data_IF_221427207302
#
_entry.id   IF_221427207302
#
_cell.length_a   1.000
_cell.length_b   1.000
_cell.length_c   1.000
_cell.angle_alpha   90.00
_cell.angle_beta   90.00
_cell.angle_gamma   90.00
#
_symmetry.space_group_name_H-M   'P 1'
#
loop_
_entity.id
_entity.type
_entity.pdbx_description
1 polymer ?
#
# COMPACT_ATOMS: atom_id res chain seq x y z
N UNK A 1 -48.44 -6.17 -6.62
CA UNK A 1 -48.20 -4.53 -6.45
C UNK A 1 -48.37 -3.94 -5.58
N UNK A 2 -49.36 -3.64 -5.61
CA UNK A 2 -49.62 -2.89 -3.95
C UNK A 2 -49.16 -3.63 -3.10
N UNK A 3 -49.03 -4.82 -2.36
CA UNK A 3 -48.27 -5.56 -1.40
C UNK A 3 -46.87 -5.20 -1.29
N UNK A 4 -46.09 -6.25 -3.01
CA UNK A 4 -44.94 -5.43 -3.31
C UNK A 4 -44.79 -4.17 -2.66
N UNK A 5 -44.99 -3.28 -3.06
CA UNK A 5 -44.62 -1.77 -2.47
C UNK A 5 -44.25 -1.15 -1.04
N UNK A 6 -45.61 -2.35 -0.52
CA UNK A 6 -45.91 -1.94 1.25
C UNK A 6 -44.55 -3.20 1.77
N UNK A 7 -44.00 -3.93 1.31
CA UNK A 7 -43.14 -5.05 1.34
C UNK A 7 -41.41 -4.55 1.73
N UNK A 8 -41.33 -3.90 0.20
CA UNK A 8 -40.48 -2.85 -0.01
C UNK A 8 -39.76 -1.85 0.83
N UNK A 9 -41.29 -1.33 1.74
CA UNK A 9 -41.47 -0.19 2.35
C UNK A 9 -41.22 -0.69 3.80
N UNK A 10 -41.55 -1.48 4.25
CA UNK A 10 -40.94 -2.31 5.32
C UNK A 10 -39.88 -2.28 5.57
N UNK A 11 -39.98 -3.33 4.40
CA UNK A 11 -37.74 -3.93 4.24
C UNK A 11 -37.11 -2.98 4.19
N UNK A 12 -37.34 -1.54 4.10
CA UNK A 12 -36.49 -0.74 3.80
C UNK A 12 -36.32 -0.25 5.52
N UNK A 13 -37.39 0.00 6.01
CA UNK A 13 -37.72 0.66 7.35
C UNK A 13 -36.65 -0.49 8.41
N UNK A 14 -37.09 -1.33 8.20
CA UNK A 14 -36.32 -3.09 9.09
C UNK A 14 -34.53 -2.42 9.08
N UNK A 15 -33.90 -2.71 7.21
CA UNK A 15 -33.03 -1.91 7.24
C UNK A 15 -32.40 -0.85 7.85
N UNK A 16 -32.77 -0.05 7.90
CA UNK A 16 -32.92 0.80 8.61
C UNK A 16 -32.49 1.07 10.08
N UNK A 17 -33.44 0.60 10.60
CA UNK A 17 -33.37 -0.43 12.23
C UNK A 17 -32.19 -1.39 12.52
N UNK A 18 -32.01 -1.83 11.97
CA UNK A 18 -30.69 -3.06 12.04
C UNK A 18 -31.62 -4.27 11.76
N UNK A 19 -32.83 -4.61 11.73
CA UNK A 19 -33.70 -6.16 12.27
C UNK A 19 -33.46 -6.89 10.36
N UNK A 20 -32.24 -6.82 10.01
CA UNK A 20 -31.65 -7.44 8.56
C UNK A 20 -32.58 -8.66 8.22
N UNK A 21 -33.00 -9.31 9.77
CA UNK A 21 -33.65 -10.90 9.19
C UNK A 21 -34.89 -10.68 9.21
N UNK A 22 -35.70 -9.76 9.83
CA UNK A 22 -37.33 -9.30 9.85
C UNK A 22 -37.31 -8.71 8.72
N UNK A 23 -36.37 -8.07 7.88
CA UNK A 23 -36.63 -7.57 6.20
C UNK A 23 -36.56 -8.49 5.19
N UNK A 24 -35.57 -9.69 5.49
CA UNK A 24 -35.03 -10.52 4.83
C UNK A 24 -36.99 -11.43 4.62
N UNK A 25 -37.29 -11.98 6.10
CA UNK A 25 -38.49 -12.80 5.74
C UNK A 25 -39.40 -11.78 5.40
N UNK A 26 -39.56 -10.34 5.17
CA UNK A 26 -40.69 -9.48 4.67
C UNK A 26 -40.41 -9.74 3.02
N UNK A 27 -39.15 -9.84 2.36
CA UNK A 27 -39.13 -10.11 1.24
C UNK A 27 -39.14 -11.20 0.96
N UNK A 28 -39.48 -12.23 1.48
CA UNK A 28 -39.07 -13.85 1.23
C UNK A 28 -40.11 -13.86 -0.12
N UNK A 29 -41.84 -13.79 0.73
CA UNK A 29 -42.60 -14.21 -0.63
C UNK A 29 -42.31 -13.45 -2.08
N UNK A 30 -42.31 -12.53 -2.22
CA UNK A 30 -41.87 -11.88 -3.21
C UNK A 30 -40.75 -12.15 -4.33
N UNK A 31 -39.62 -12.72 -3.61
CA UNK A 31 -38.25 -13.41 -4.00
C UNK A 31 -39.11 -15.06 -4.35
N UNK A 32 -39.97 -15.91 -3.45
CA UNK A 32 -40.33 -17.10 -4.14
C UNK A 32 -41.47 -17.18 -5.13
N UNK A 33 -41.71 -15.84 -5.05
CA UNK A 33 -42.74 -15.96 -6.31
C UNK A 33 -42.11 -15.30 -7.43
N UNK A 34 -40.85 -15.45 -7.33
CA UNK A 34 -39.82 -15.05 -8.37
C UNK A 34 -40.13 -13.52 -9.27
N UNK A 35 -40.31 -12.83 -8.16
CA UNK A 35 -40.76 -11.00 -8.92
C UNK A 35 -39.65 -10.35 -9.03
N UNK A 36 -39.39 -10.06 -10.56
CA UNK A 36 -37.85 -9.49 -10.85
C UNK A 36 -38.53 -7.63 -10.91
N UNK A 37 -38.04 -7.09 -9.53
CA UNK A 37 -37.69 -5.94 -9.00
C UNK A 37 -36.54 -5.33 -8.54
N UNK A 38 -36.02 -4.56 -9.05
CA UNK A 38 -34.39 -3.66 -8.57
C UNK A 38 -33.98 -3.68 -7.38
N UNK A 39 -35.29 -2.91 -6.41
CA UNK A 39 -35.54 -2.24 -4.70
C UNK A 39 -35.55 -3.96 -3.97
N UNK A 40 -36.42 -4.71 -4.45
CA UNK A 40 -36.34 -6.38 -4.02
C UNK A 40 -35.32 -6.97 -3.87
N UNK A 41 -33.96 -6.90 -4.95
CA UNK A 41 -33.12 -7.66 -4.92
C UNK A 41 -32.10 -6.56 -4.27
N UNK A 42 -31.82 -5.73 -4.44
CA UNK A 42 -31.10 -4.41 -3.78
C UNK A 42 -31.58 -4.69 -2.33
N UNK A 43 -32.94 -4.20 -2.12
CA UNK A 43 -33.04 -4.70 -0.07
C UNK A 43 -32.20 -6.32 0.50
N UNK A 44 -33.07 -7.17 -0.75
CA UNK A 44 -32.67 -8.73 -0.19
C UNK A 44 -31.13 -8.59 0.02
N UNK A 45 -30.21 -8.09 -0.93
CA UNK A 45 -28.79 -8.06 -0.98
C UNK A 45 -28.59 -7.22 0.31
N UNK A 46 -29.07 -6.40 0.67
CA UNK A 46 -28.53 -5.40 2.01
C UNK A 46 -28.80 -6.64 3.23
N UNK A 47 -30.25 -6.81 3.17
CA UNK A 47 -30.07 -7.84 4.34
C UNK A 47 -28.84 -9.35 4.55
N UNK A 48 -28.71 -9.53 3.87
CA UNK A 48 -27.62 -10.69 3.51
C UNK A 48 -26.44 -10.34 3.55
N UNK A 49 -26.15 -8.58 3.55
CA UNK A 49 -24.47 -8.36 3.68
C UNK A 49 -24.31 -8.13 4.67
N UNK A 50 -25.60 -7.50 5.29
CA UNK A 50 -25.53 -7.07 6.96
C UNK A 50 -25.82 -8.37 8.17
N UNK A 51 -26.02 -9.76 7.46
CA UNK A 51 -26.06 -10.61 7.82
C UNK A 51 -24.69 -11.27 7.89
N UNK A 52 -23.64 -11.29 6.75
CA UNK A 52 -22.33 -11.32 6.63
C UNK A 52 -22.49 -12.54 5.61
N UNK A 53 -23.44 -12.62 5.03
CA UNK A 53 -23.19 -13.13 3.83
C UNK A 53 -23.17 -12.51 2.35
N UNK A 54 -21.69 -12.13 2.44
CA UNK A 54 -21.55 -11.15 1.47
C UNK A 54 -21.06 -12.06 -0.43
N UNK A 55 -21.61 -13.79 -0.38
CA UNK A 55 -21.84 -14.24 -1.42
C UNK A 55 -23.22 -14.28 -1.91
N UNK A 56 -23.73 -14.37 -1.25
CA UNK A 56 -25.48 -13.81 -1.64
C UNK A 56 -25.50 -12.89 -1.43
N UNK A 57 -25.21 -11.67 -1.39
CA UNK A 57 -25.38 -10.33 -1.35
C UNK A 57 -24.85 -9.83 -2.83
N UNK A 58 -23.74 -10.70 -3.13
CA UNK A 58 -23.23 -10.32 -4.66
C UNK A 58 -24.01 -10.90 -5.50
N UNK A 59 -24.29 -11.87 -5.45
CA UNK A 59 -25.50 -12.47 -6.40
C UNK A 59 -26.31 -11.43 -6.55
N UNK A 60 -27.15 -11.36 -5.67
CA UNK A 60 -28.42 -10.73 -5.27
C UNK A 60 -28.41 -9.27 -6.22
N UNK A 61 -27.11 -8.32 -5.65
CA UNK A 61 -26.72 -7.21 -6.26
C UNK A 61 -26.60 -7.25 -7.45
N UNK A 62 -25.75 -8.31 -8.35
CA UNK A 62 -25.63 -8.86 -10.14
C UNK A 62 -26.61 -8.97 -10.41
N UNK A 63 -28.06 -9.05 -9.71
CA UNK A 63 -29.07 -9.92 -10.32
C UNK A 63 -30.06 -8.09 -10.34
N UNK A 64 -29.40 -7.12 -9.45
CA UNK A 64 -30.57 -6.51 -9.50
C UNK A 64 -29.83 -4.87 -10.58
N UNK A 65 -28.40 -4.77 -10.90
CA UNK A 65 -27.68 -4.28 -11.80
C UNK A 65 -27.78 -5.28 -13.37
N UNK A 66 -28.30 -6.52 -13.33
CA UNK A 66 -28.83 -6.60 -14.64
C UNK A 66 -30.34 -6.15 -15.21
N UNK A 67 -31.42 -6.14 -13.87
CA UNK A 67 -32.27 -5.37 -14.64
C UNK A 67 -32.50 -3.64 -14.79
N UNK A 68 -31.85 -3.19 -13.53
CA UNK A 68 -31.28 -1.54 -14.06
C UNK A 68 -30.41 -1.41 -13.79
N UNK A 69 -28.94 -0.89 -14.44
CA UNK A 69 -28.13 -0.45 -14.47
C UNK A 69 -27.40 0.76 -14.56
N UNK A 70 -28.55 1.65 -14.12
CA UNK A 70 -28.82 3.14 -14.25
C UNK A 70 -28.73 3.52 -12.70
N UNK A 71 -29.34 2.62 -11.93
CA UNK A 71 -29.82 2.66 -10.83
C UNK A 71 -28.67 2.51 -9.68
N UNK A 72 -28.02 3.47 -9.16
CA UNK A 72 -27.02 3.79 -8.10
C UNK A 72 -26.57 2.49 -7.04
N UNK A 73 -28.32 2.53 -6.46
CA UNK A 73 -28.27 1.58 -5.26
C UNK A 73 -27.09 0.50 -5.09
N UNK A 74 -27.55 -0.42 -6.27
CA UNK A 74 -27.24 -1.69 -6.33
C UNK A 74 -25.61 -1.11 -6.40
N UNK A 75 -25.05 -0.97 -7.48
CA UNK A 75 -23.62 -0.44 -7.65
C UNK A 75 -22.91 -0.07 -5.99
N UNK A 76 -23.76 0.90 -5.45
CA UNK A 76 -22.94 1.46 -3.93
C UNK A 76 -23.04 0.04 -2.96
N UNK A 77 -23.96 -0.54 -3.32
CA UNK A 77 -24.03 -1.23 -2.37
C UNK A 77 -22.95 -2.69 -2.73
N UNK A 78 -22.39 -3.11 -3.88
CA UNK A 78 -21.81 -4.30 -4.06
C UNK A 78 -20.50 -3.37 -3.89
N UNK A 79 -19.87 -1.77 -4.39
CA UNK A 79 -18.59 -1.08 -3.87
C UNK A 79 -18.86 -1.45 -2.35
N UNK A 80 -19.68 -1.17 -1.66
CA UNK A 80 -19.42 -1.43 0.25
C UNK A 80 -18.78 -2.51 0.09
N UNK A 81 -19.18 -3.93 -0.19
CA UNK A 81 -18.63 -5.06 -0.28
C UNK A 81 -16.96 -5.57 -0.53
N UNK A 82 -16.89 -4.81 -1.35
CA UNK A 82 -15.87 -4.78 -2.18
C UNK A 82 -14.62 -3.83 -1.13
N UNK A 83 -14.98 -2.49 -1.08
CA UNK A 83 -13.96 -2.04 0.47
C UNK A 83 -13.81 -2.04 1.44
N UNK A 84 -15.06 -2.85 1.91
CA UNK A 84 -14.57 -2.98 3.17
C UNK A 84 -13.85 -4.50 3.29
N UNK A 85 -13.61 -5.48 2.12
CA UNK A 85 -12.66 -6.38 2.22
C UNK A 85 -13.57 -7.78 2.93
N UNK A 86 -15.15 -7.57 2.58
CA UNK A 86 -16.39 -8.94 2.45
C UNK A 86 -16.00 -9.43 1.43
N UNK A 87 -15.73 -9.09 0.33
CA UNK A 87 -15.22 -9.21 -0.96
C UNK A 87 -14.01 -9.52 -1.30
N UNK A 88 -13.16 -10.40 -2.03
CA UNK A 88 -11.88 -10.39 -2.34
C UNK A 88 -11.80 -9.49 -3.75
N UNK A 89 -11.06 -8.60 -3.97
CA UNK A 89 -10.69 -7.87 -4.97
C UNK A 89 -10.43 -8.70 -6.40
N UNK A 90 -11.43 -8.36 -7.70
CA UNK A 90 -11.55 -8.82 -8.74
C UNK A 90 -11.93 -7.93 -10.10
N UNK A 91 -11.63 -8.37 -11.06
CA UNK A 91 -12.47 -7.25 -12.41
C UNK A 91 -13.57 -6.53 -12.57
N UNK A 92 -14.09 -7.10 -11.53
CA UNK A 92 -15.38 -6.57 -11.20
C UNK A 92 -15.49 -5.11 -10.16
N UNK A 93 -14.90 -5.48 -9.18
CA UNK A 93 -14.49 -4.66 -8.68
C UNK A 93 -13.67 -3.18 -9.28
N UNK A 94 -13.06 -3.46 -9.98
CA UNK A 94 -12.37 -2.30 -10.76
C UNK A 94 -13.68 -1.79 -11.82
N UNK A 95 -14.92 -2.40 -12.42
CA UNK A 95 -15.84 -2.08 -13.12
C UNK A 95 -16.78 -1.57 -12.12
N UNK A 96 -16.83 -1.66 -11.10
CA UNK A 96 -17.98 -0.61 -10.19
C UNK A 96 -17.39 0.53 -10.03
N UNK A 97 -15.93 0.36 -9.54
CA UNK A 97 -15.45 1.62 -8.99
C UNK A 97 -15.68 2.64 -10.37
N UNK A 98 -15.14 2.08 -11.56
CA UNK A 98 -15.55 2.97 -12.84
C UNK A 98 -16.88 3.73 -13.71
N UNK A 99 -18.37 2.81 -12.92
CA UNK A 99 -19.34 2.73 -12.79
C UNK A 99 -19.58 4.20 -12.22
N UNK A 100 -19.10 3.47 -11.06
CA UNK A 100 -19.45 5.02 -9.88
C UNK A 100 -18.95 6.19 -9.88
N UNK A 101 -17.52 6.15 -10.18
CA UNK A 101 -17.02 7.46 -11.13
C UNK A 101 -17.65 8.41 -11.73
N UNK A 102 -17.40 7.02 -13.27
CA UNK A 102 -18.61 8.15 -14.08
C UNK A 102 -20.02 8.82 -13.61
N UNK A 103 -20.67 7.87 -12.78
CA UNK A 103 -21.78 8.50 -12.28
C UNK A 103 -21.73 9.60 -10.89
N UNK A 104 -20.71 9.79 -10.31
CA UNK A 104 -20.55 10.64 -8.65
C UNK A 104 -20.40 11.81 -9.71
N UNK A 105 -21.76 12.71 -9.04
CA UNK A 105 -21.97 14.22 -8.82
C UNK A 105 -20.57 14.84 -7.69
N UNK A 106 -20.43 14.18 -7.28
CA UNK A 106 -19.05 14.88 -5.68
C UNK A 106 -18.02 14.50 -5.90
N UNK A 107 -17.39 15.47 -6.20
CA UNK A 107 -15.96 15.27 -6.30
C UNK A 107 -14.89 14.42 -5.46
N UNK A 108 -15.19 14.86 -4.08
CA UNK A 108 -14.74 14.14 -2.90
C UNK A 108 -15.56 12.30 -2.83
N UNK A 109 -16.55 12.13 -3.00
CA UNK A 109 -16.85 10.91 -3.38
C UNK A 109 -16.28 10.38 -4.79
N UNK A 110 -15.89 10.63 -5.47
CA UNK A 110 -15.30 10.05 -6.82
C UNK A 110 -13.97 10.07 -6.39
N UNK A 111 -13.18 10.93 -5.49
CA UNK A 111 -11.92 10.48 -4.81
C UNK A 111 -11.66 9.75 -4.26
N UNK A 112 -12.21 9.26 -3.38
CA UNK A 112 -12.52 8.30 -2.57
C UNK A 112 -12.74 6.99 -3.44
N UNK A 113 -13.48 7.16 -4.40
CA UNK A 113 -13.39 6.11 -4.77
C UNK A 113 -12.43 5.76 -6.06
N UNK A 114 -11.58 6.68 -6.57
CA UNK A 114 -10.52 6.64 -7.21
C UNK A 114 -9.34 6.02 -6.48
N UNK A 115 -9.19 6.54 -4.78
CA UNK A 115 -7.89 6.13 -4.20
C UNK A 115 -8.35 4.13 -3.80
N UNK A 116 -9.81 3.85 -3.91
CA UNK A 116 -9.69 2.38 -3.69
C UNK A 116 -9.98 1.79 -4.99
N UNK A 117 -10.16 2.32 -6.06
CA UNK A 117 -9.56 1.98 -7.23
C UNK A 117 -8.33 1.33 -7.33
N UNK A 118 -7.65 2.14 -7.17
CA UNK A 118 -5.90 2.22 -7.17
C UNK A 118 -4.98 1.17 -6.16
N UNK A 119 -5.99 1.11 -5.22
CA UNK A 119 -5.47 -0.57 -3.77
C UNK A 119 -6.13 -1.53 -4.67
N UNK A 120 -7.14 -1.21 -5.41
CA UNK A 120 -7.99 -3.00 -6.19
C UNK A 120 -6.87 -3.14 -7.40
N UNK A 121 -6.35 -2.03 -8.20
CA UNK A 121 -5.31 -2.25 -9.21
C UNK A 121 -3.61 -2.81 -8.68
N UNK A 122 -3.81 -2.28 -7.30
CA UNK A 122 -2.60 -2.78 -6.61
C UNK A 122 -2.83 -4.38 -6.36
N UNK A 123 -3.39 -4.82 -5.71
CA UNK A 123 -4.13 -5.99 -5.23
C UNK A 123 -4.00 -6.76 -6.50
N UNK A 124 -4.58 -6.68 -7.68
CA UNK A 124 -4.54 -7.51 -8.55
C UNK A 124 -3.62 -7.24 -9.58
N UNK A 125 -2.30 -6.78 -9.55
CA UNK A 125 -1.06 -6.63 -9.91
C UNK A 125 -1.22 -6.10 -11.68
N UNK A 126 -2.18 -4.97 -11.27
CA UNK A 126 -2.13 -4.13 -12.57
C UNK A 126 -1.39 -2.88 -12.51
N UNK A 127 -0.47 -3.15 -12.52
CA UNK A 127 0.47 -2.42 -12.42
C UNK A 127 0.49 -0.90 -13.90
N UNK A 128 0.47 -1.34 -14.88
CA UNK A 128 0.28 -0.55 -15.93
C UNK A 128 -0.99 0.25 -16.26
N UNK A 129 -1.82 -0.27 -15.08
CA UNK A 129 -3.00 0.62 -15.50
C UNK A 129 -3.08 2.34 -13.92
N UNK A 130 -1.90 1.26 -12.63
CA UNK A 130 -1.60 2.52 -11.57
C UNK A 130 -0.19 3.24 -12.18
N UNK A 131 0.42 2.66 -12.44
CA UNK A 131 1.34 3.67 -13.05
C UNK A 131 1.26 4.70 -14.00
N UNK A 132 -0.23 5.12 -14.32
CA UNK A 132 -0.61 6.35 -15.34
C UNK A 132 -1.24 7.14 -13.62
N UNK A 133 -1.94 6.83 -12.91
CA UNK A 133 -2.63 7.59 -12.06
C UNK A 133 -2.11 6.70 -10.36
N UNK A 134 -0.82 7.00 -9.88
CA UNK A 134 -0.46 6.68 -8.41
C UNK A 134 -1.06 6.70 -7.74
N UNK A 135 -1.77 8.29 -7.58
CA UNK A 135 -1.70 8.77 -6.52
C UNK A 135 -0.98 9.57 -6.02
N UNK A 136 -1.08 10.05 -4.53
CA UNK A 136 -0.46 11.25 -3.56
C UNK A 136 -0.01 10.42 -2.36
N UNK A 137 -0.88 9.25 -1.92
CA UNK A 137 -0.57 8.73 -0.04
C UNK A 137 0.79 8.35 0.08
N UNK A 138 1.29 9.01 0.84
CA UNK A 138 2.94 8.49 0.90
C UNK A 138 2.70 7.03 1.64
N UNK A 139 1.45 6.50 2.39
CA UNK A 139 1.40 5.57 3.14
C UNK A 139 1.23 4.23 2.12
N UNK A 140 -0.10 3.96 0.96
CA UNK A 140 0.19 3.54 -0.20
C UNK A 140 1.31 3.42 -1.10
N UNK A 141 2.12 4.51 -1.51
CA UNK A 141 3.45 4.75 -2.18
C UNK A 141 4.04 3.74 -1.78
N UNK A 142 4.47 3.50 -0.22
CA UNK A 142 5.06 3.01 0.85
C UNK A 142 4.77 1.44 0.85
N UNK A 143 3.56 1.25 0.80
CA UNK A 143 3.54 -0.42 0.48
C UNK A 143 3.96 -0.57 -1.06
N UNK A 144 3.48 0.01 -1.78
CA UNK A 144 4.33 -0.28 -3.63
C UNK A 144 5.64 -0.49 -3.43
N UNK A 145 6.17 0.04 -3.42
CA UNK A 145 7.71 0.25 -2.72
C UNK A 145 7.97 -0.69 -2.33
N UNK A 146 7.29 -0.66 -1.26
CA UNK A 146 7.69 -2.55 -0.66
C UNK A 146 7.56 -4.09 -0.77
N UNK A 147 7.06 -3.29 -1.79
CA UNK A 147 6.25 -4.76 -2.71
C UNK A 147 7.07 -4.88 -3.53
N UNK A 148 7.17 -4.10 -4.29
CA UNK A 148 8.31 -4.24 -5.47
C UNK A 148 9.46 -3.99 -5.32
N UNK A 149 9.63 -3.84 -4.27
CA UNK A 149 11.55 -3.47 -3.97
C UNK A 149 11.94 -4.98 -3.31
N UNK A 150 11.18 -5.96 -3.90
CA UNK A 150 11.20 -7.36 -3.06
C UNK A 150 11.49 -8.56 -4.28
N UNK A 151 11.21 -7.75 -5.82
CA UNK A 151 11.01 -8.84 -6.90
C UNK A 151 12.64 -8.59 -7.05
N UNK A 152 13.31 -9.41 -7.69
CA UNK A 152 14.09 -9.62 -8.54
C UNK A 152 14.22 -9.34 -9.99
N UNK A 153 13.09 -9.18 -10.78
CA UNK A 153 12.98 -9.06 -11.95
C UNK A 153 11.82 -8.24 -11.81
N UNK A 154 11.81 -6.66 -12.79
CA UNK A 154 10.82 -5.83 -12.81
C UNK A 154 10.45 -5.82 -14.32
N UNK A 155 9.35 -5.44 -15.01
CA UNK A 155 8.97 -4.76 -15.89
C UNK A 155 9.09 -3.45 -15.80
N UNK A 156 9.07 -2.71 -17.19
CA UNK A 156 9.29 -1.24 -17.52
C UNK A 156 8.78 -0.30 -16.52
N UNK A 157 7.50 -0.96 -16.80
CA UNK A 157 6.09 -0.36 -15.94
C UNK A 157 6.50 -0.33 -14.34
N UNK A 158 6.47 -1.54 -14.01
CA UNK A 158 6.76 -2.01 -12.47
C UNK A 158 8.30 -1.11 -11.94
N UNK A 159 8.93 -1.00 -12.49
CA UNK A 159 10.09 0.23 -12.38
C UNK A 159 9.70 1.71 -12.13
N UNK A 160 9.34 2.35 -13.44
CA UNK A 160 8.64 3.54 -13.48
C UNK A 160 7.99 3.82 -12.36
N UNK A 161 6.72 3.04 -12.19
CA UNK A 161 6.16 2.81 -10.52
C UNK A 161 6.74 2.95 -9.42
N UNK A 162 7.68 2.41 -9.67
CA UNK A 162 9.00 2.02 -7.89
C UNK A 162 9.52 3.46 -7.73
N UNK A 163 9.99 4.03 -8.95
CA UNK A 163 10.73 4.95 -8.94
C UNK A 163 9.78 6.33 -8.42
N UNK A 164 8.32 6.58 -9.07
CA UNK A 164 7.81 7.73 -8.93
C UNK A 164 7.13 7.36 -6.88
N UNK A 165 7.21 6.11 -6.83
CA UNK A 165 6.67 5.56 -5.06
C UNK A 165 7.91 6.42 -4.71
N UNK A 166 8.91 5.89 -4.63
CA UNK A 166 10.52 6.17 -3.85
C UNK A 166 10.41 7.37 -4.15
N UNK A 167 10.02 8.41 -4.60
CA UNK A 167 10.38 9.94 -4.49
C UNK A 167 9.14 10.54 -4.03
N UNK A 168 7.87 10.12 -4.29
CA UNK A 168 7.11 10.74 -3.23
C UNK A 168 6.95 10.33 -1.43
N UNK A 169 7.97 9.15 -1.15
CA UNK A 169 8.47 9.17 0.00
C UNK A 169 9.47 9.28 0.68
N UNK A 170 10.36 10.07 -0.15
CA UNK A 170 11.68 10.15 0.09
C UNK A 170 12.23 10.98 1.39
N UNK A 171 11.83 11.09 1.45
CA UNK A 171 11.62 12.66 2.89
C UNK A 171 11.05 11.47 4.28
N UNK A 172 10.16 10.52 3.94
CA UNK A 172 10.35 9.58 5.33
C UNK A 172 10.99 8.44 5.86
N UNK A 173 11.95 8.75 4.80
CA UNK A 173 13.06 7.77 4.85
C UNK A 173 13.65 7.56 5.98
N UNK A 174 13.96 8.68 6.56
CA UNK A 174 14.73 9.20 7.87
C UNK A 174 13.94 7.77 8.90
N UNK A 175 12.39 7.62 8.70
CA UNK A 175 11.91 7.10 9.78
C UNK A 175 12.05 5.25 10.00
N UNK A 176 11.96 4.75 8.13
CA UNK A 176 12.06 3.62 8.27
C UNK A 176 13.57 3.05 7.30
N UNK A 177 14.50 2.40 7.75
CA UNK A 177 15.76 2.28 7.75
C UNK A 177 15.54 0.91 6.69
N UNK A 178 15.04 0.40 6.48
CA UNK A 178 14.81 -0.82 5.13
C UNK A 178 14.12 -0.35 3.96
N UNK A 179 13.38 0.98 4.07
CA UNK A 179 13.25 1.53 2.66
C UNK A 179 14.14 2.51 2.18
N UNK A 180 15.57 3.15 3.03
CA UNK A 180 16.55 3.43 2.19
C UNK A 180 16.95 2.86 1.91
N UNK A 181 17.56 1.61 2.73
CA UNK A 181 18.29 0.19 2.09
C UNK A 181 17.95 0.08 0.55
N UNK A 182 16.55 -0.65 0.45
CA UNK A 182 16.24 -0.55 -0.72
C UNK A 182 16.27 0.52 -1.86
N UNK A 183 16.00 1.76 -1.19
CA UNK A 183 16.05 2.88 -2.52
C UNK A 183 17.82 2.51 -2.74
N UNK A 184 18.54 2.28 -2.15
CA UNK A 184 19.72 2.25 -2.09
C UNK A 184 20.01 1.72 -3.22
N UNK A 185 19.64 0.36 -3.04
CA UNK A 185 19.84 -1.07 -4.28
C UNK A 185 19.35 -0.32 -5.15
N UNK A 186 17.88 0.09 -5.34
CA UNK A 186 17.05 0.41 -6.36
C UNK A 186 17.90 1.45 -7.26
N UNK A 187 18.18 2.63 -6.13
CA UNK A 187 19.39 3.24 -7.37
C UNK A 187 21.20 2.99 -8.03
N UNK A 188 21.18 1.92 -6.84
CA UNK A 188 22.40 1.55 -7.53
C UNK A 188 22.28 0.90 -8.93
N UNK A 189 20.59 -0.11 -9.46
CA UNK A 189 20.25 -0.82 -10.45
C UNK A 189 19.86 0.26 -11.37
N UNK A 190 19.72 1.43 -10.75
CA UNK A 190 19.13 2.23 -11.91
C UNK A 190 19.57 3.38 -12.34
N UNK A 191 21.01 3.77 -11.64
CA UNK A 191 21.46 5.19 -12.10
C UNK A 191 22.88 5.00 -12.17
N UNK A 192 23.42 5.77 -12.10
CA UNK A 192 25.23 6.17 -12.18
C UNK A 192 25.39 6.49 -10.63
N UNK A 193 26.52 5.50 -10.37
CA UNK A 193 27.00 5.55 -8.54
C UNK A 193 27.37 7.08 -8.11
N UNK A 194 27.21 8.33 -8.84
CA UNK A 194 27.23 9.58 -7.95
C UNK A 194 26.09 9.97 -7.10
N UNK A 195 24.64 10.00 -7.30
CA UNK A 195 23.76 10.13 -7.05
C UNK A 195 23.57 9.16 -5.62
N UNK A 196 23.72 7.96 -6.06
CA UNK A 196 23.59 7.05 -4.63
C UNK A 196 24.63 7.48 -3.79
N UNK A 197 25.79 8.20 -4.08
CA UNK A 197 26.34 8.31 -2.97
C UNK A 197 26.14 10.06 -2.02
N UNK A 198 25.97 10.80 -2.84
CA UNK A 198 25.12 11.95 -2.40
C UNK A 198 24.07 11.75 -1.60
N UNK A 199 23.39 11.10 -2.34
CA UNK A 199 21.76 10.65 -1.36
C UNK A 199 21.99 9.38 -0.32
N UNK A 200 23.11 8.42 -0.11
CA UNK A 200 23.68 7.82 0.83
C UNK A 200 24.13 8.80 2.21
N UNK A 201 25.27 9.51 1.79
CA UNK A 201 25.47 10.55 3.16
C UNK A 201 24.52 11.81 3.08
N UNK A 202 23.18 11.69 2.60
CA UNK A 202 22.39 12.50 3.43
C UNK A 202 21.99 12.12 4.20
N UNK A 203 21.18 10.32 3.80
CA UNK A 203 20.85 9.48 4.66
C UNK A 203 21.38 9.49 6.33
N UNK A 204 22.51 8.87 6.02
CA UNK A 204 23.69 8.54 7.35
C UNK A 204 23.76 10.12 8.10
N UNK A 205 23.79 11.27 7.51
CA UNK A 205 23.47 12.62 8.12
C UNK A 205 21.95 12.63 9.03
N UNK A 206 21.03 12.48 8.44
CA UNK A 206 19.66 11.97 9.16
C UNK A 206 19.82 11.06 10.44
N UNK A 207 20.30 9.78 9.96
CA UNK A 207 20.21 8.98 11.10
C UNK A 207 21.08 8.99 12.05
N UNK A 208 22.46 9.66 11.56
CA UNK A 208 23.13 10.20 12.76
C UNK A 208 22.86 11.54 14.04
N UNK A 209 21.83 12.49 13.28
CA UNK A 209 21.42 13.37 13.82
C UNK A 209 20.50 13.04 15.00
N UNK A 210 19.27 11.48 14.51
CA UNK A 210 18.41 11.13 15.14
C UNK A 210 18.91 9.91 16.19
N UNK A 211 19.93 9.86 16.35
CA UNK A 211 20.55 9.03 17.14
C UNK A 211 21.40 9.43 18.17
N UNK A 212 21.81 10.81 18.14
CA UNK A 212 22.56 11.97 18.75
C UNK A 212 21.59 12.66 19.86
N UNK A 213 19.93 12.95 18.97
CA UNK A 213 19.29 12.83 20.38
C UNK A 213 17.90 11.93 20.88
N UNK A 214 18.40 11.00 20.61
CA UNK A 214 17.92 9.40 21.21
C UNK A 214 18.97 9.33 22.52
N UNK A 215 20.38 9.37 22.19
CA UNK A 215 21.09 9.48 23.24
C UNK A 215 20.93 10.63 24.47
N UNK A 216 21.09 11.59 24.21
CA UNK A 216 20.83 12.63 25.18
C UNK A 216 19.74 12.07 26.08
N UNK A 217 18.54 11.31 25.65
CA UNK A 217 17.20 11.03 26.28
C UNK A 217 17.43 9.71 26.79
N UNK A 218 18.48 8.94 26.66
CA UNK A 218 19.13 7.76 27.45
C UNK A 218 18.84 6.43 26.63
N UNK A 219 18.07 6.28 25.37
CA UNK A 219 18.01 5.01 24.60
C UNK A 219 18.51 4.96 24.10
N UNK A 220 19.49 3.95 23.98
CA UNK A 220 20.15 2.55 22.79
C UNK A 220 20.51 2.34 21.69
N UNK A 221 21.69 1.82 22.09
CA UNK A 221 22.29 1.98 21.11
C UNK A 221 22.78 1.15 20.21
N UNK A 222 21.38 -0.04 20.11
CA UNK A 222 21.26 -1.47 19.47
C UNK A 222 20.94 -1.26 18.16
N UNK A 223 20.17 -0.43 17.69
CA UNK A 223 19.79 -0.04 16.44
C UNK A 223 20.92 -0.30 15.40
N UNK A 224 22.34 0.81 15.35
CA UNK A 224 23.41 1.03 14.52
C UNK A 224 23.75 -0.68 14.39
N UNK A 225 24.42 -0.99 14.89
CA UNK A 225 25.09 -2.49 14.66
C UNK A 225 24.01 -3.37 13.85
N UNK A 226 22.99 -3.29 13.99
CA UNK A 226 22.30 -4.57 13.43
C UNK A 226 21.82 -3.65 11.98
N UNK A 227 21.86 -2.74 11.83
CA UNK A 227 21.93 -2.19 10.73
C UNK A 227 23.41 -2.18 9.68
N UNK A 228 24.18 -2.01 10.38
CA UNK A 228 25.71 -2.02 10.04
C UNK A 228 25.93 -3.57 8.98
N UNK A 229 25.31 -4.57 10.07
CA UNK A 229 25.47 -5.56 9.75
C UNK A 229 24.73 -6.10 8.76
N UNK A 230 23.20 -5.62 8.54
CA UNK A 230 22.35 -6.32 7.20
C UNK A 230 22.60 -5.56 6.42
N UNK A 231 23.35 -4.55 6.27
CA UNK A 231 23.88 -4.39 5.27
C UNK A 231 25.35 -4.72 4.66
N UNK A 232 26.29 -5.22 5.67
CA UNK A 232 27.79 -6.20 5.05
C UNK A 232 27.24 -7.42 4.77
N UNK A 233 25.78 -8.16 5.26
CA UNK A 233 25.32 -9.68 4.70
C UNK A 233 24.78 -9.07 3.84
N UNK A 234 24.19 -8.13 3.25
CA UNK A 234 23.23 -7.87 1.72
C UNK A 234 23.95 -8.24 0.69
N UNK A 235 25.29 -7.45 1.19
CA UNK A 235 25.81 -6.58 -0.15
C UNK A 235 26.70 -8.48 -0.48
N UNK A 236 27.15 -8.93 0.74
CA UNK A 236 28.06 -10.15 0.03
C UNK A 236 27.18 -11.58 -0.34
N UNK A 237 25.77 -11.47 -0.46
CA UNK A 237 24.89 -12.51 -1.40
C UNK A 237 24.92 -11.90 -2.53
N UNK A 238 25.32 -10.77 -3.22
CA UNK A 238 24.96 -10.12 -4.73
C UNK A 238 26.45 -10.60 -5.06
N UNK A 239 27.61 -10.92 -4.76
CA UNK A 239 29.05 -10.70 -5.24
C UNK A 239 28.80 -12.53 -6.00
N UNK A 240 28.66 -13.68 -5.81
CA UNK A 240 28.57 -14.88 -6.55
C UNK A 240 27.75 -14.38 -8.23
N UNK A 241 27.68 -14.31 -8.61
CA UNK A 241 26.69 -13.46 -9.73
C UNK A 241 27.31 -12.67 -10.83
N UNK A 242 28.34 -11.56 -10.31
CA UNK A 242 29.27 -10.80 -10.96
C UNK A 242 30.58 -11.69 -11.57
N UNK A 243 30.35 -12.82 -11.83
CA UNK A 243 31.53 -13.67 -12.24
C UNK A 243 30.92 -14.32 -14.03
N UNK A 244 29.96 -14.06 -14.16
CA UNK A 244 29.69 -14.76 -15.41
C UNK A 244 29.66 -14.07 -16.94
N UNK A 245 29.43 -12.44 -16.23
CA UNK A 245 29.57 -11.41 -17.51
C UNK A 245 31.27 -10.87 -17.67
N UNK A 246 32.58 -11.29 -17.87
CA UNK A 246 33.48 -11.04 -18.08
C UNK A 246 34.13 -10.96 -19.43
N UNK A 247 33.71 -9.74 -20.12
CA UNK A 247 34.57 -9.53 -21.33
C UNK A 247 34.35 -7.39 -21.50
N UNK A 248 34.53 -6.60 -20.72
CA UNK A 248 35.03 -5.57 -21.45
C UNK A 248 35.74 -4.80 -20.19
N UNK A 249 36.62 -3.83 -20.68
CA UNK A 249 36.91 -3.36 -19.51
C UNK A 249 36.34 -2.19 -18.63
N UNK A 250 35.96 -2.40 -17.25
CA UNK A 250 36.69 -1.14 -16.20
C UNK A 250 37.20 -1.61 -14.82
N UNK A 251 38.02 -1.56 -14.79
CA UNK A 251 38.86 -1.85 -13.50
C UNK A 251 37.84 -0.91 -12.34
N UNK A 252 37.32 -0.01 -12.45
CA UNK A 252 37.16 0.98 -11.30
C UNK A 252 35.75 0.77 -10.01
N UNK A 253 35.02 -0.41 -10.81
CA UNK A 253 34.08 -0.77 -9.87
C UNK A 253 34.15 -1.33 -8.16
N UNK A 254 35.13 -2.63 -7.79
CA UNK A 254 35.69 -3.27 -7.15
C UNK A 254 36.79 -2.26 -6.35
N UNK A 255 36.99 -1.46 -6.25
CA UNK A 255 38.07 -0.32 -5.33
C UNK A 255 37.16 0.65 -4.89
N UNK A 256 35.79 0.72 -5.34
CA UNK A 256 34.79 2.03 -4.81
C UNK A 256 34.65 1.34 -3.43
N UNK A 257 34.04 -0.07 -3.59
CA UNK A 257 33.54 -0.61 -2.21
C UNK A 257 34.30 -0.67 -1.01
N UNK A 258 35.52 -0.91 -1.33
CA UNK A 258 36.77 -0.92 -0.15
C UNK A 258 36.85 0.53 0.36
N UNK A 259 36.43 1.78 -0.60
CA UNK A 259 36.71 3.18 0.11
C UNK A 259 35.78 3.96 0.74
N UNK A 260 33.81 3.23 0.22
CA UNK A 260 33.29 3.39 0.87
C UNK A 260 33.20 2.71 2.51
N UNK A 261 33.38 1.50 2.92
CA UNK A 261 33.70 0.85 3.84
C UNK A 261 34.33 1.70 4.68
N UNK A 262 35.65 2.00 4.25
CA UNK A 262 37.21 2.44 4.68
C UNK A 262 36.58 4.01 5.37
N UNK A 263 36.10 4.90 4.82
CA UNK A 263 35.78 6.06 4.22
C UNK A 263 34.78 6.13 6.19
N UNK A 264 33.50 5.55 6.15
CA UNK A 264 32.61 6.24 6.74
C UNK A 264 32.76 5.22 8.56
N UNK A 265 33.13 3.63 8.22
CA UNK A 265 33.59 3.59 9.49
C UNK A 265 34.45 4.23 10.79
N UNK A 266 35.69 4.78 10.09
CA UNK A 266 36.03 5.84 11.06
C UNK A 266 35.54 6.82 11.23
N UNK A 267 35.29 7.34 10.64
CA UNK A 267 34.68 9.01 11.10
C UNK A 267 33.12 8.59 11.93
N UNK A 268 32.54 8.02 11.63
CA UNK A 268 31.50 7.56 13.21
C UNK A 268 32.05 7.13 14.57
N UNK A 269 33.26 6.40 14.13
CA UNK A 269 33.99 5.84 15.64
C UNK A 269 34.52 6.62 16.22
N UNK A 270 35.12 7.68 15.37
CA UNK A 270 36.38 8.87 16.15
C UNK A 270 35.35 9.74 16.80
N UNK A 271 34.77 10.10 16.19
CA UNK A 271 32.93 11.07 16.62
C UNK A 271 32.61 10.52 18.37
N UNK A 272 32.48 9.05 18.12
CA UNK A 272 32.01 9.09 19.62
C UNK A 272 33.11 8.46 20.78
N UNK A 273 34.42 8.52 20.29
CA UNK A 273 35.97 8.59 21.17
C UNK A 273 35.93 10.12 21.67
N UNK A 274 35.64 11.15 21.27
CA UNK A 274 35.79 12.02 21.29
C UNK A 274 35.19 13.11 22.03
N UNK A 275 34.05 11.94 23.58
CA UNK A 275 33.41 12.68 24.60
C UNK A 275 34.11 13.17 25.74
N UNK A 276 34.54 14.12 25.95
CA UNK A 276 35.49 14.43 27.40
C UNK A 276 34.81 13.75 28.52
N UNK A 277 35.17 12.55 29.07
CA UNK A 277 35.10 12.62 30.53
C UNK A 277 35.21 13.52 31.45
N UNK A 278 34.12 14.01 31.57
CA UNK A 278 34.02 15.62 32.72
C UNK A 278 32.91 14.66 33.63
N UNK A 279 33.01 13.82 34.59
CA UNK A 279 31.94 13.41 35.84
C UNK A 279 32.72 13.38 36.77
N UNK A 280 33.37 14.00 37.62
CA UNK A 280 34.45 13.96 38.84
C UNK A 280 33.74 13.69 39.98
N UNK A 281 33.74 12.98 40.72
CA UNK A 281 33.28 11.94 42.06
C UNK A 281 33.96 13.54 42.73
N UNK A 282 32.86 14.02 43.98
CA UNK A 282 33.34 14.38 45.13
C UNK A 282 32.21 13.45 46.24
N UNK A 283 33.14 12.58 46.63
CA UNK A 283 32.46 12.06 48.15
C UNK A 283 33.92 12.80 49.13
N UNK A 284 33.16 13.68 49.98
CA UNK A 284 33.66 14.33 51.10
C UNK A 284 32.24 15.32 52.15
#
# INVERSE_FOLDING_TARGET
>A
MAELKAALKQAKKLLSEGHSEEALETLQEALDDEIEDYMLFSFAALANANMGDAKQARILYEKAIKLDAKLPAAWQGLYKLFDTGKLPPDDRALEVCNHLIASSDSEEKRHAIEETRRRFYFELNRYDQLEKDPGNDPIFLGKIADKLAKKDVMSTTETALLQKAFEAVKDSFAEIPERNLNYCKFLYTFRDCRDMIEDGLRMCKVSAKITRTRLSHGYGLVSWKSWLRAAQESFTISAPHAKAHRKSNNRTTVNFFCLFLCFLIPQCYLHMLIMPAQYNMQIF
#
